data_IF_728363880567
#
_entry.id   IF_728363880567
#
_cell.length_a   1.000
_cell.length_b   1.000
_cell.length_c   1.000
_cell.angle_alpha   90.00
_cell.angle_beta   90.00
_cell.angle_gamma   90.00
#
_symmetry.space_group_name_H-M   'P 1'
#
loop_
_entity.id
_entity.type
_entity.pdbx_description
1 polymer ?
#
# COMPACT_ATOMS: atom_id res chain seq x y z
N UNK A 1 20.15 -100.98 -59.21
CA UNK A 1 19.96 -99.79 -59.36
C UNK A 1 19.37 -98.46 -58.29
N UNK A 2 20.43 -97.29 -58.20
CA UNK A 2 19.76 -96.15 -57.04
C UNK A 2 19.06 -95.36 -57.84
N UNK A 3 17.87 -95.14 -56.95
CA UNK A 3 17.17 -93.87 -57.62
C UNK A 3 17.42 -92.59 -56.28
N UNK A 4 17.67 -91.30 -56.78
CA UNK A 4 17.61 -90.29 -55.98
C UNK A 4 16.85 -89.12 -56.50
N UNK A 5 15.88 -89.32 -55.04
CA UNK A 5 14.53 -87.64 -55.60
C UNK A 5 15.59 -86.69 -54.55
N UNK A 6 15.51 -85.64 -55.37
CA UNK A 6 15.53 -84.33 -54.73
C UNK A 6 14.10 -83.70 -54.26
N UNK A 7 14.24 -83.54 -53.08
CA UNK A 7 13.11 -82.86 -51.83
C UNK A 7 13.39 -81.23 -52.33
N UNK A 8 12.79 -80.49 -52.94
CA UNK A 8 12.73 -79.00 -52.81
C UNK A 8 11.59 -78.49 -51.66
N UNK A 9 11.49 -77.55 -51.20
CA UNK A 9 11.06 -76.85 -50.59
C UNK A 9 11.23 -75.61 -50.79
N UNK A 10 9.71 -74.83 -51.45
CA UNK A 10 9.08 -73.81 -52.08
C UNK A 10 7.91 -72.81 -51.77
N UNK A 11 7.81 -73.47 -50.26
CA UNK A 11 6.65 -73.16 -49.32
C UNK A 11 7.31 -72.34 -48.01
N UNK A 12 6.86 -70.40 -48.26
CA UNK A 12 7.31 -69.77 -47.13
C UNK A 12 6.89 -70.18 -45.72
N UNK A 13 7.28 -70.06 -44.46
CA UNK A 13 6.95 -70.13 -43.70
C UNK A 13 5.16 -69.18 -43.51
N UNK A 14 4.47 -69.59 -42.28
CA UNK A 14 3.60 -68.70 -42.25
C UNK A 14 3.88 -68.25 -40.94
N UNK A 15 3.66 -66.92 -40.78
CA UNK A 15 3.19 -65.98 -39.75
C UNK A 15 1.70 -65.84 -39.00
N UNK A 16 1.56 -66.17 -37.60
CA UNK A 16 0.57 -65.79 -37.15
C UNK A 16 -0.08 -64.52 -37.03
N UNK A 17 -1.43 -64.64 -37.04
CA UNK A 17 -1.80 -62.93 -36.94
C UNK A 17 -1.34 -62.18 -35.95
N UNK A 18 -1.06 -60.90 -36.17
CA UNK A 18 -0.53 -59.98 -35.16
C UNK A 18 -1.76 -58.87 -35.21
N UNK A 19 -1.43 -58.41 -33.69
CA UNK A 19 -2.46 -57.61 -33.34
C UNK A 19 -2.77 -56.60 -34.22
N UNK A 20 -4.10 -55.80 -34.02
CA UNK A 20 -4.27 -54.63 -35.36
C UNK A 20 -3.58 -53.60 -34.85
N UNK A 21 -3.51 -51.86 -35.35
CA UNK A 21 -2.86 -50.99 -35.09
C UNK A 21 -3.52 -50.80 -34.20
N UNK A 22 -3.06 -50.44 -32.58
CA UNK A 22 -3.12 -49.10 -31.34
C UNK A 22 -3.29 -48.00 -32.01
N UNK A 23 -3.22 -46.87 -30.91
CA UNK A 23 -3.03 -46.00 -30.70
C UNK A 23 -2.92 -45.30 -28.89
N UNK A 24 -1.73 -44.74 -28.62
CA UNK A 24 -1.28 -44.41 -27.39
C UNK A 24 -0.88 -42.76 -27.06
N UNK A 25 -0.71 -42.50 -26.19
CA UNK A 25 -0.22 -41.14 -25.81
C UNK A 25 1.38 -41.16 -25.95
N UNK A 26 1.61 -39.99 -26.14
CA UNK A 26 2.81 -39.73 -26.87
C UNK A 26 3.84 -39.45 -25.37
N UNK A 27 3.36 -39.73 -24.05
CA UNK A 27 4.29 -40.15 -22.67
C UNK A 27 4.36 -41.43 -22.78
N UNK A 28 3.47 -42.74 -23.22
CA UNK A 28 3.42 -43.95 -23.23
C UNK A 28 4.94 -44.73 -24.54
N UNK A 29 5.40 -45.65 -23.89
CA UNK A 29 6.25 -46.51 -24.53
C UNK A 29 5.60 -47.33 -25.67
N UNK A 30 5.76 -47.30 -26.70
CA UNK A 30 5.32 -48.09 -27.99
C UNK A 30 5.89 -50.08 -27.33
N UNK A 31 5.17 -50.60 -27.38
CA UNK A 31 5.41 -52.22 -26.63
C UNK A 31 5.06 -53.05 -27.74
N UNK A 32 5.35 -53.97 -28.99
CA UNK A 32 5.54 -54.84 -30.00
C UNK A 32 5.34 -55.94 -29.53
N UNK A 33 4.46 -56.97 -29.92
CA UNK A 33 4.03 -58.50 -29.92
C UNK A 33 5.10 -59.21 -30.15
N UNK A 34 5.93 -60.19 -30.07
CA UNK A 34 6.77 -61.59 -30.93
C UNK A 34 6.10 -61.83 -31.96
N UNK A 35 6.38 -61.57 -32.74
CA UNK A 35 5.75 -62.73 -34.08
C UNK A 35 5.93 -64.28 -33.36
N UNK A 36 5.16 -65.38 -34.13
CA UNK A 36 5.56 -66.53 -34.37
C UNK A 36 5.50 -67.48 -35.60
N UNK A 37 6.07 -67.93 -36.05
CA UNK A 37 6.10 -68.54 -37.39
C UNK A 37 6.41 -70.35 -37.77
N UNK A 38 5.56 -70.62 -38.31
CA UNK A 38 5.67 -71.91 -38.79
C UNK A 38 6.02 -72.04 -39.92
N UNK A 39 7.00 -73.91 -40.38
CA UNK A 39 6.55 -73.94 -41.51
C UNK A 39 6.37 -75.36 -42.24
N UNK A 40 5.34 -75.94 -42.98
CA UNK A 40 4.87 -76.95 -43.46
C UNK A 40 5.63 -78.30 -42.89
N UNK A 41 7.07 -77.75 -43.64
CA UNK A 41 8.49 -78.69 -43.50
C UNK A 41 9.14 -79.14 -41.99
N UNK A 42 8.51 -78.74 -41.37
CA UNK A 42 8.90 -78.58 -39.69
C UNK A 42 10.68 -78.01 -40.02
N UNK A 43 10.99 -77.44 -40.55
CA UNK A 43 12.41 -76.78 -40.45
C UNK A 43 12.16 -75.43 -39.87
N UNK A 44 13.57 -75.27 -39.11
CA UNK A 44 13.91 -74.09 -37.76
C UNK A 44 13.69 -72.64 -39.00
N UNK A 45 12.80 -71.74 -38.61
CA UNK A 45 12.36 -70.43 -38.92
C UNK A 45 13.30 -69.59 -38.40
N UNK A 46 14.20 -68.64 -39.05
CA UNK A 46 14.63 -67.36 -38.07
C UNK A 46 13.32 -65.98 -38.34
N UNK A 47 13.00 -65.52 -37.70
CA UNK A 47 12.43 -64.07 -37.47
C UNK A 47 13.53 -62.96 -37.24
N UNK A 48 13.52 -62.22 -38.12
CA UNK A 48 13.92 -60.43 -37.93
C UNK A 48 13.02 -60.07 -37.73
N UNK A 49 13.52 -58.73 -37.32
CA UNK A 49 12.30 -57.49 -37.62
C UNK A 49 13.19 -56.01 -37.81
N UNK A 50 12.65 -55.49 -38.66
CA UNK A 50 12.61 -53.61 -39.03
C UNK A 50 11.80 -52.75 -38.61
N UNK A 51 12.05 -51.65 -37.80
CA UNK A 51 11.20 -50.35 -37.18
C UNK A 51 11.03 -49.53 -38.45
N UNK A 52 10.37 -49.47 -38.55
CA UNK A 52 9.80 -48.04 -39.26
C UNK A 52 9.27 -46.73 -38.88
N UNK A 53 9.36 -45.77 -38.60
CA UNK A 53 8.86 -44.12 -37.89
C UNK A 53 8.05 -43.26 -39.21
N UNK A 54 7.43 -43.16 -39.04
CA UNK A 54 6.27 -42.30 -39.63
C UNK A 54 5.99 -41.53 -38.95
N UNK A 55 6.57 -39.81 -39.35
CA UNK A 55 5.67 -38.90 -38.61
C UNK A 55 4.59 -38.55 -38.55
N UNK A 56 3.26 -37.89 -37.67
CA UNK A 56 2.63 -37.93 -37.67
C UNK A 56 2.10 -36.14 -37.92
N UNK A 57 1.09 -36.16 -38.07
CA UNK A 57 0.16 -34.49 -38.58
C UNK A 57 0.48 -33.39 -37.42
N UNK A 58 0.84 -33.39 -36.48
CA UNK A 58 1.26 -32.62 -35.32
C UNK A 58 2.77 -33.20 -34.73
N UNK A 59 3.14 -32.44 -34.05
CA UNK A 59 4.27 -32.09 -33.38
C UNK A 59 4.27 -33.12 -32.31
N UNK A 60 5.06 -33.68 -32.09
CA UNK A 60 5.19 -35.03 -31.07
C UNK A 60 4.10 -36.43 -31.44
N UNK A 61 3.25 -36.11 -32.54
CA UNK A 61 2.86 -37.44 -33.01
C UNK A 61 3.55 -38.09 -33.76
N UNK A 62 3.51 -39.41 -34.32
CA UNK A 62 4.41 -40.43 -35.01
C UNK A 62 3.37 -41.64 -35.06
N UNK A 63 4.24 -42.87 -36.06
CA UNK A 63 3.72 -44.08 -35.54
C UNK A 63 4.71 -44.95 -35.92
N UNK A 64 4.94 -46.10 -34.92
CA UNK A 64 5.93 -46.88 -35.74
C UNK A 64 5.57 -48.20 -36.16
N UNK A 65 5.99 -48.74 -37.10
CA UNK A 65 5.26 -50.12 -37.90
C UNK A 65 6.55 -50.73 -37.48
N UNK A 66 6.49 -52.31 -37.18
CA UNK A 66 7.04 -53.33 -36.93
C UNK A 66 6.92 -54.42 -38.21
N UNK A 67 7.74 -54.77 -38.76
CA UNK A 67 7.57 -55.39 -39.86
C UNK A 67 8.67 -56.44 -39.78
N UNK A 68 7.85 -57.87 -39.42
CA UNK A 68 8.77 -58.80 -38.82
C UNK A 68 9.19 -59.97 -40.08
N UNK A 69 10.04 -60.58 -40.43
CA UNK A 69 10.42 -61.35 -41.47
C UNK A 69 10.94 -62.80 -40.90
N UNK A 70 9.80 -63.56 -41.78
CA UNK A 70 10.20 -64.92 -41.43
C UNK A 70 11.00 -65.50 -42.38
N UNK A 71 11.72 -66.35 -42.16
CA UNK A 71 12.74 -66.89 -43.77
C UNK A 71 13.07 -68.34 -43.20
N UNK A 72 12.93 -69.68 -44.06
CA UNK A 72 13.31 -70.60 -43.43
C UNK A 72 14.73 -71.10 -44.49
N UNK A 73 15.04 -72.56 -43.66
CA UNK A 73 16.38 -72.46 -44.39
C UNK A 73 16.75 -72.84 -45.78
N UNK A 74 15.92 -73.01 -46.99
CA UNK A 74 16.02 -72.74 -48.29
C UNK A 74 15.88 -71.42 -48.89
N UNK A 75 15.38 -70.55 -47.93
CA UNK A 75 15.66 -68.97 -48.40
C UNK A 75 13.92 -68.66 -48.74
N UNK A 76 12.71 -69.21 -48.05
CA UNK A 76 12.11 -68.91 -48.61
C UNK A 76 10.92 -67.81 -47.79
N UNK A 77 10.38 -66.60 -47.47
CA UNK A 77 10.26 -65.43 -46.66
C UNK A 77 9.16 -64.94 -46.62
N UNK A 78 8.61 -65.04 -45.47
CA UNK A 78 7.22 -64.05 -45.26
C UNK A 78 7.66 -62.65 -44.47
N UNK A 79 6.20 -62.13 -44.90
CA UNK A 79 6.41 -60.55 -43.79
C UNK A 79 4.86 -60.38 -43.23
N UNK A 80 5.09 -60.01 -42.03
CA UNK A 80 3.50 -59.11 -41.73
C UNK A 80 4.04 -58.11 -40.46
N UNK A 81 3.39 -57.22 -40.12
CA UNK A 81 3.47 -56.11 -39.80
C UNK A 81 2.62 -55.90 -38.77
N UNK A 82 3.10 -55.20 -37.37
CA UNK A 82 2.20 -54.35 -36.59
C UNK A 82 2.51 -53.07 -36.26
N UNK A 83 1.36 -52.24 -36.32
CA UNK A 83 1.60 -50.49 -36.14
C UNK A 83 1.23 -49.89 -34.61
N UNK A 84 1.82 -49.20 -34.18
CA UNK A 84 1.41 -48.48 -33.11
C UNK A 84 1.38 -47.04 -33.32
N UNK A 85 0.30 -46.02 -33.13
CA UNK A 85 0.38 -44.74 -33.65
C UNK A 85 0.33 -43.73 -32.32
N UNK A 86 1.22 -43.19 -32.35
CA UNK A 86 1.46 -42.25 -30.99
C UNK A 86 0.94 -41.15 -31.26
N UNK A 87 0.06 -40.26 -30.27
CA UNK A 87 -1.02 -39.40 -30.49
C UNK A 87 -1.31 -38.64 -29.39
N UNK A 88 -1.12 -37.38 -29.34
CA UNK A 88 -2.02 -36.00 -28.79
C UNK A 88 -3.27 -35.95 -28.57
N UNK A 89 -3.86 -36.50 -27.59
CA UNK A 89 -5.91 -36.47 -27.49
C UNK A 89 -6.07 -35.23 -26.08
N UNK A 90 -5.02 -35.07 -25.63
CA UNK A 90 -5.25 -34.48 -24.33
C UNK A 90 -5.24 -33.24 -24.10
N UNK A 91 -6.20 -32.41 -23.71
CA UNK A 91 -5.97 -30.98 -23.66
C UNK A 91 -5.10 -30.60 -22.93
N UNK A 92 -4.35 -29.28 -22.91
CA UNK A 92 -3.52 -28.47 -21.91
C UNK A 92 -4.38 -28.49 -20.39
N UNK A 93 -3.27 -28.61 -19.15
CA UNK A 93 -4.01 -28.15 -18.33
C UNK A 93 -2.99 -26.75 -17.70
N UNK A 94 -3.26 -26.48 -16.70
CA UNK A 94 -2.80 -25.13 -15.78
C UNK A 94 -2.12 -25.69 -14.96
N UNK A 95 -0.81 -25.19 -14.63
CA UNK A 95 0.02 -25.07 -13.44
C UNK A 95 -0.24 -24.26 -12.32
N UNK A 96 -1.16 -23.01 -12.45
CA UNK A 96 -1.31 -21.53 -11.83
C UNK A 96 -2.67 -22.14 -11.28
N UNK A 97 -1.95 -22.53 -9.78
CA UNK A 97 -3.52 -22.17 -9.38
C UNK A 97 -4.25 -21.22 -8.83
N UNK A 98 -5.52 -21.10 -9.41
CA UNK A 98 -6.77 -19.90 -9.19
C UNK A 98 -7.96 -20.89 -8.64
N UNK A 99 -8.64 -19.37 -8.05
CA UNK A 99 -9.90 -19.54 -7.14
C UNK A 99 -10.84 -19.55 -8.66
N UNK A 100 -12.16 -21.05 -8.86
CA UNK A 100 -12.86 -20.44 -9.94
C UNK A 100 -14.12 -19.81 -9.42
N UNK A 101 -14.51 -19.39 -8.50
CA UNK A 101 -15.50 -19.35 -8.24
C UNK A 101 -14.88 -18.19 -6.76
N UNK A 102 -15.20 -16.77 -6.68
CA UNK A 102 -14.83 -15.72 -5.65
C UNK A 102 -15.81 -14.90 -5.62
N UNK A 103 -16.69 -14.56 -4.13
CA UNK A 103 -17.78 -13.43 -4.14
C UNK A 103 -16.73 -12.39 -2.94
N UNK A 104 -17.06 -11.22 -3.95
CA UNK A 104 -16.39 -9.91 -3.55
C UNK A 104 -17.54 -8.70 -3.57
N UNK A 105 -17.14 -7.51 -3.07
CA UNK A 105 -17.80 -6.48 -3.11
C UNK A 105 -17.16 -5.62 -4.27
N UNK A 106 -18.16 -4.29 -4.76
CA UNK A 106 -17.73 -4.03 -5.76
C UNK A 106 -16.08 -3.28 -6.00
N UNK A 107 -16.09 -2.82 -5.05
CA UNK A 107 -14.90 -2.14 -4.18
C UNK A 107 -13.26 -3.30 -4.15
N UNK A 108 -13.83 -4.32 -4.21
CA UNK A 108 -13.10 -5.42 -3.93
C UNK A 108 -12.51 -6.66 -5.39
N UNK A 109 -12.75 -5.82 -6.59
CA UNK A 109 -12.62 -7.17 -7.25
C UNK A 109 -11.09 -7.44 -7.74
N UNK A 110 -10.96 -8.77 -8.28
CA UNK A 110 -9.46 -9.05 -7.31
C UNK A 110 -9.21 -8.77 -9.38
N UNK A 111 -7.67 -8.35 -8.97
CA UNK A 111 -6.95 -8.31 -10.41
C UNK A 111 -7.00 -9.72 -11.60
N UNK A 112 -7.36 -9.49 -12.76
CA UNK A 112 -6.81 -10.70 -13.76
C UNK A 112 -5.50 -11.47 -13.35
N UNK A 113 -5.84 -12.37 -13.04
CA UNK A 113 -4.98 -13.73 -12.75
C UNK A 113 -3.92 -14.37 -13.93
N UNK A 114 -2.74 -14.50 -13.86
CA UNK A 114 -1.69 -14.67 -15.09
C UNK A 114 -1.59 -16.16 -14.92
N UNK A 115 -2.37 -17.21 -15.61
CA UNK A 115 -2.33 -18.34 -15.53
C UNK A 115 -1.36 -18.90 -16.38
N UNK A 116 -0.35 -19.99 -16.40
CA UNK A 116 0.59 -20.41 -17.16
C UNK A 116 0.33 -22.02 -17.40
N UNK A 117 0.51 -22.36 -18.59
CA UNK A 117 -0.34 -23.53 -19.32
C UNK A 117 0.68 -24.54 -20.02
N UNK A 118 0.49 -26.26 -19.16
CA UNK A 118 1.27 -27.07 -19.82
C UNK A 118 0.57 -28.13 -20.30
N UNK A 119 1.31 -28.44 -21.04
CA UNK A 119 0.88 -30.05 -22.04
C UNK A 119 1.89 -31.14 -21.81
N UNK A 120 1.10 -32.19 -21.95
CA UNK A 120 2.12 -33.84 -22.04
C UNK A 120 3.26 -34.01 -23.02
N UNK A 121 2.33 -33.85 -24.76
CA UNK A 121 2.93 -34.09 -25.37
C UNK A 121 3.64 -32.49 -26.51
N UNK A 122 2.95 -31.65 -26.33
CA UNK A 122 3.17 -30.56 -27.06
C UNK A 122 3.40 -29.13 -26.35
N UNK A 123 3.66 -28.20 -26.91
CA UNK A 123 3.55 -26.60 -26.20
C UNK A 123 2.26 -26.20 -26.11
N UNK A 124 1.75 -26.07 -24.99
CA UNK A 124 0.07 -25.38 -24.78
C UNK A 124 0.52 -23.68 -24.91
N UNK A 125 -0.92 -23.11 -25.92
CA UNK A 125 -0.91 -22.03 -26.02
C UNK A 125 -1.88 -21.35 -25.93
N UNK A 126 -2.24 -19.84 -25.34
CA UNK A 126 -3.67 -18.99 -24.68
C UNK A 126 -4.12 -18.97 -25.94
N UNK A 127 -5.00 -19.34 -26.76
CA UNK A 127 -5.77 -18.98 -28.33
C UNK A 127 -6.59 -17.29 -27.97
N UNK A 128 -7.50 -17.18 -26.88
CA UNK A 128 -8.26 -16.32 -26.50
C UNK A 128 -8.60 -16.13 -24.52
N UNK A 129 -8.54 -14.70 -24.53
CA UNK A 129 -8.93 -14.52 -23.27
C UNK A 129 -10.45 -13.90 -23.43
N UNK A 130 -11.35 -14.26 -22.73
CA UNK A 130 -12.48 -13.33 -22.69
C UNK A 130 -13.12 -13.08 -21.15
N UNK A 131 -13.67 -11.59 -20.69
CA UNK A 131 -14.31 -11.18 -19.33
C UNK A 131 -15.55 -10.10 -20.11
N UNK A 132 -16.39 -10.80 -19.35
CA UNK A 132 -18.07 -10.51 -19.97
C UNK A 132 -18.43 -10.23 -18.46
N UNK A 133 -19.38 -9.32 -18.55
CA UNK A 133 -20.09 -9.21 -17.12
C UNK A 133 -21.94 -9.92 -17.17
N UNK A 134 -22.44 -10.65 -16.10
CA UNK A 134 -23.52 -11.40 -16.66
C UNK A 134 -24.24 -10.98 -15.61
N UNK A 135 -25.52 -11.70 -15.42
CA UNK A 135 -26.45 -11.42 -14.56
C UNK A 135 -26.72 -10.54 -13.32
N UNK A 136 -26.32 -9.22 -14.34
CA UNK A 136 -26.53 -7.62 -14.14
C UNK A 136 -27.67 -7.65 -13.70
N UNK A 137 -27.97 -6.89 -12.27
CA UNK A 137 -29.13 -6.30 -11.21
C UNK A 137 -28.69 -4.99 -10.89
N UNK A 138 -29.38 -4.56 -10.10
CA UNK A 138 -29.14 -3.06 -9.46
C UNK A 138 -27.58 -3.03 -8.58
N UNK A 139 -28.37 -4.39 -7.56
CA UNK A 139 -27.53 -4.87 -6.46
C UNK A 139 -26.44 -6.17 -6.65
N UNK A 140 -25.71 -6.39 -7.73
CA UNK A 140 -24.97 -7.74 -8.10
C UNK A 140 -24.97 -7.08 -8.98
N UNK A 141 -23.73 -8.06 -9.59
CA UNK A 141 -23.34 -9.18 -10.92
C UNK A 141 -22.61 -10.19 -10.75
N UNK A 142 -22.38 -10.39 -11.80
CA UNK A 142 -21.10 -11.89 -12.33
C UNK A 142 -19.88 -11.42 -13.16
N UNK A 143 -18.92 -11.38 -12.88
CA UNK A 143 -18.10 -11.01 -14.27
C UNK A 143 -17.41 -12.61 -14.04
N UNK A 144 -17.52 -13.11 -15.93
CA UNK A 144 -16.83 -14.51 -16.11
C UNK A 144 -15.62 -14.04 -16.60
N UNK A 145 -14.30 -14.71 -16.48
CA UNK A 145 -13.61 -14.71 -16.99
C UNK A 145 -13.13 -16.08 -17.70
N UNK A 146 -12.71 -16.45 -19.29
CA UNK A 146 -12.31 -17.35 -19.70
C UNK A 146 -11.14 -17.57 -20.26
N UNK A 147 -10.26 -18.30 -20.31
CA UNK A 147 -8.97 -18.49 -20.81
C UNK A 147 -9.06 -20.45 -21.59
N UNK A 148 -9.09 -19.57 -23.07
CA UNK A 148 -9.16 -21.02 -24.12
C UNK A 148 -7.80 -20.95 -24.38
N UNK A 149 -7.46 -22.61 -24.45
CA UNK A 149 -6.35 -22.58 -24.57
C UNK A 149 -6.26 -23.71 -25.34
N UNK A 150 -4.65 -24.31 -26.55
CA UNK A 150 -4.61 -25.17 -27.44
C UNK A 150 -3.54 -25.70 -26.99
N UNK A 151 -3.30 -26.77 -27.40
CA UNK A 151 -1.76 -27.17 -27.61
C UNK A 151 -1.59 -27.48 -29.24
N UNK A 152 -0.48 -28.16 -29.53
CA UNK A 152 0.13 -28.08 -30.96
C UNK A 152 -0.45 -28.95 -31.66
N UNK A 153 -1.02 -29.67 -31.52
CA UNK A 153 -2.39 -30.90 -31.76
C UNK A 153 -3.23 -30.32 -32.00
N UNK A 154 -3.90 -29.52 -31.90
CA UNK A 154 -5.29 -28.67 -31.75
C UNK A 154 -6.17 -29.63 -30.22
N UNK A 155 -5.41 -29.84 -29.33
CA UNK A 155 -6.66 -30.26 -28.51
C UNK A 155 -6.76 -28.90 -27.60
N UNK A 156 -8.16 -28.71 -27.30
CA UNK A 156 -8.33 -27.47 -26.28
C UNK A 156 -8.63 -27.73 -25.02
N UNK A 157 -8.32 -26.66 -24.23
CA UNK A 157 -8.90 -26.78 -22.79
C UNK A 157 -9.63 -25.36 -22.53
N UNK A 158 -10.46 -25.67 -21.64
CA UNK A 158 -11.19 -23.75 -21.16
C UNK A 158 -10.94 -23.66 -19.97
N UNK A 159 -10.16 -22.33 -19.23
CA UNK A 159 -10.28 -22.45 -17.92
C UNK A 159 -10.96 -21.51 -17.54
N UNK A 160 -12.22 -21.35 -16.49
CA UNK A 160 -13.08 -20.84 -16.14
C UNK A 160 -13.42 -20.26 -14.90
N UNK A 161 -12.95 -18.28 -14.62
CA UNK A 161 -13.56 -17.92 -13.55
C UNK A 161 -14.81 -16.98 -13.27
N UNK A 162 -14.92 -17.26 -11.95
CA UNK A 162 -16.07 -16.66 -11.91
C UNK A 162 -16.70 -16.03 -10.64
N UNK A 163 -16.41 -14.30 -10.44
CA UNK A 163 -16.70 -13.35 -9.72
C UNK A 163 -17.46 -12.59 -9.64
N UNK A 164 -18.61 -13.20 -8.16
CA UNK A 164 -19.81 -12.54 -8.03
C UNK A 164 -19.68 -11.26 -6.79
N UNK A 165 -20.11 -10.37 -7.76
CA UNK A 165 -20.28 -8.82 -6.97
C UNK A 165 -21.22 -8.62 -6.64
N UNK A 166 -21.47 -8.38 -5.44
CA UNK A 166 -22.35 -7.53 -4.74
C UNK A 166 -21.67 -5.85 -4.87
N UNK A 167 -23.10 -5.15 -4.94
CA UNK A 167 -22.77 -3.82 -4.72
C UNK A 167 -23.90 -3.38 -3.34
N UNK A 168 -22.69 -3.73 -2.35
CA UNK A 168 -23.66 -2.93 -1.54
C UNK A 168 -22.59 -1.23 -1.04
N UNK A 169 -23.00 -0.50 -0.95
CA UNK A 169 -22.51 0.82 -0.48
C UNK A 169 -21.35 0.42 1.00
N UNK A 170 -20.28 0.90 0.11
CA UNK A 170 -19.18 0.65 0.82
C UNK A 170 -19.37 1.84 2.31
N UNK A 171 -19.71 1.83 3.01
CA UNK A 171 -19.76 2.33 4.65
C UNK A 171 -18.80 3.25 5.04
N UNK A 172 -17.83 4.26 4.63
CA UNK A 172 -16.56 4.27 5.50
C UNK A 172 -17.47 5.45 6.21
N UNK A 173 -16.62 5.49 7.28
CA UNK A 173 -17.37 6.55 8.87
C UNK A 173 -15.98 7.34 8.94
N UNK A 174 -16.10 8.24 8.97
CA UNK A 174 -15.15 9.58 9.20
C UNK A 174 -15.47 10.73 10.31
N UNK A 175 -14.85 10.41 11.11
CA UNK A 175 -14.87 11.71 12.71
C UNK A 175 -14.22 12.70 12.60
N UNK A 176 -14.71 14.14 12.73
CA UNK A 176 -14.05 15.24 12.96
C UNK A 176 -14.77 15.55 13.98
N UNK A 177 -14.01 16.93 14.67
CA UNK A 177 -14.37 18.12 15.50
C UNK A 177 -14.28 19.34 15.44
N UNK A 178 -15.11 20.15 15.51
CA UNK A 178 -15.16 21.53 15.24
C UNK A 178 -15.98 22.47 16.43
N UNK A 179 -15.53 23.28 16.97
CA UNK A 179 -15.71 24.12 18.25
C UNK A 179 -16.62 25.57 17.55
N UNK A 180 -17.59 25.56 18.48
CA UNK A 180 -19.22 26.17 18.21
C UNK A 180 -18.32 28.06 18.70
N UNK A 181 -17.44 27.97 19.36
CA UNK A 181 -16.98 29.32 20.68
C UNK A 181 -15.85 29.23 20.38
N UNK A 182 -15.17 28.60 19.85
CA UNK A 182 -13.19 29.38 19.34
C UNK A 182 -12.97 29.78 18.31
N UNK A 183 -11.37 30.21 18.00
CA UNK A 183 -11.01 30.87 16.72
C UNK A 183 -11.00 30.66 15.90
N UNK A 184 -11.51 29.36 15.86
CA UNK A 184 -11.36 28.48 14.37
C UNK A 184 -12.87 27.86 14.74
N UNK A 185 -13.90 28.32 13.66
CA UNK A 185 -15.22 27.84 13.92
C UNK A 185 -15.80 26.91 12.52
N UNK A 186 -14.83 26.97 12.13
CA UNK A 186 -15.21 26.50 10.49
C UNK A 186 -14.70 24.95 10.22
N UNK A 187 -14.95 24.06 9.85
CA UNK A 187 -14.51 23.17 8.99
C UNK A 187 -14.54 22.53 7.43
N UNK A 188 -13.72 21.95 6.97
CA UNK A 188 -13.91 22.18 5.22
C UNK A 188 -14.36 20.14 5.41
N UNK A 189 -15.78 20.26 5.11
CA UNK A 189 -15.32 18.54 5.14
C UNK A 189 -14.81 17.77 3.91
N UNK A 190 -14.72 18.69 2.93
CA UNK A 190 -13.71 17.83 1.89
C UNK A 190 -12.68 17.52 2.03
N UNK A 191 -11.98 18.37 3.54
CA UNK A 191 -10.62 18.10 3.93
C UNK A 191 -10.17 16.59 4.44
N UNK A 192 -11.37 16.09 4.95
CA UNK A 192 -11.46 14.81 5.55
C UNK A 192 -11.42 14.06 4.96
N UNK A 193 -11.82 13.82 3.76
CA UNK A 193 -11.99 12.71 2.89
C UNK A 193 -10.56 12.09 2.76
N UNK A 194 -10.07 10.68 2.30
CA UNK A 194 -9.23 10.41 2.20
C UNK A 194 -8.70 10.47 0.85
N UNK A 195 -7.01 10.97 1.13
CA UNK A 195 -6.58 10.66 -0.36
C UNK A 195 -7.08 9.71 -1.88
N UNK A 196 -7.31 10.28 -2.95
CA UNK A 196 -7.85 9.83 -4.10
C UNK A 196 -9.09 9.41 -4.30
N UNK A 197 -9.96 10.29 -2.80
CA UNK A 197 -11.50 10.18 -3.18
C UNK A 197 -11.61 10.67 -4.16
N UNK A 198 -12.50 10.25 -5.18
CA UNK A 198 -13.47 11.07 -6.51
C UNK A 198 -14.21 12.26 -6.00
N UNK A 199 -14.09 13.54 -6.99
CA UNK A 199 -14.60 14.55 -6.59
C UNK A 199 -15.56 15.07 -6.76
N UNK A 200 -16.31 13.90 -7.72
CA UNK A 200 -17.47 14.21 -8.53
C UNK A 200 -18.89 13.75 -7.81
N UNK A 201 -18.77 13.61 -6.13
CA UNK A 201 -19.67 13.23 -5.34
C UNK A 201 -20.38 14.20 -4.71
N UNK A 202 -21.37 14.13 -4.34
CA UNK A 202 -22.98 14.58 -4.05
C UNK A 202 -22.78 15.01 -2.26
N UNK A 203 -22.80 15.75 -2.31
CA UNK A 203 -23.22 16.23 -0.40
C UNK A 203 -24.20 15.88 0.02
N UNK A 204 -24.74 15.51 1.23
CA UNK A 204 -26.15 15.34 1.40
C UNK A 204 -25.38 15.72 2.97
N UNK A 205 -26.76 16.69 3.42
CA UNK A 205 -26.41 17.34 4.85
C UNK A 205 -27.79 16.40 5.44
N UNK A 206 -27.30 15.35 5.91
CA UNK A 206 -28.51 14.49 6.65
C UNK A 206 -28.99 14.64 8.02
N UNK A 207 -28.51 15.92 8.89
CA UNK A 207 -29.35 16.36 9.93
C UNK A 207 -29.92 17.33 9.75
N UNK A 208 -30.20 17.94 8.29
CA UNK A 208 -30.38 19.98 7.81
C UNK A 208 -29.94 20.78 8.49
N UNK A 209 -28.56 20.78 9.04
CA UNK A 209 -27.98 21.57 9.88
C UNK A 209 -27.95 23.08 8.77
N UNK A 210 -27.95 24.65 9.64
CA UNK A 210 -28.37 25.86 8.84
C UNK A 210 -26.41 26.23 8.27
N UNK A 211 -25.74 25.64 9.09
CA UNK A 211 -24.42 25.81 9.26
C UNK A 211 -23.07 25.38 7.57
N UNK A 212 -23.75 24.42 6.79
CA UNK A 212 -23.25 24.21 5.80
C UNK A 212 -23.67 25.04 4.67
N UNK A 213 -22.17 25.61 4.17
CA UNK A 213 -22.32 26.32 3.00
C UNK A 213 -21.40 25.74 2.04
N UNK A 214 -21.79 25.08 0.90
CA UNK A 214 -20.95 24.28 -0.30
C UNK A 214 -20.52 23.03 1.17
N UNK A 215 -19.26 22.92 0.79
CA UNK A 215 -18.36 21.92 1.77
C UNK A 215 -17.67 22.03 2.90
N UNK A 216 -17.88 23.38 3.38
CA UNK A 216 -17.59 24.16 4.47
C UNK A 216 -18.42 24.33 5.73
N UNK A 217 -18.40 23.71 6.43
CA UNK A 217 -19.52 23.73 7.92
C UNK A 217 -18.99 24.90 9.09
N UNK A 218 -19.54 26.09 9.54
CA UNK A 218 -19.71 26.56 10.09
C UNK A 218 -20.29 26.41 11.13
N UNK A 219 -19.86 26.21 12.21
CA UNK A 219 -19.97 25.65 13.69
C UNK A 219 -20.40 26.81 14.32
N UNK A 220 -20.06 28.02 14.57
CA UNK A 220 -20.83 28.97 15.17
C UNK A 220 -21.98 29.32 15.65
N UNK A 221 -22.39 29.20 16.62
CA UNK A 221 -24.32 29.08 17.11
C UNK A 221 -24.81 27.89 16.97
N UNK A 222 -23.90 26.46 16.41
CA UNK A 222 -24.85 25.36 16.40
C UNK A 222 -24.66 24.91 18.29
N UNK A 223 -25.52 23.98 18.09
CA UNK A 223 -25.59 23.05 19.60
C UNK A 223 -24.48 22.41 19.67
N UNK A 224 -24.12 21.69 20.72
CA UNK A 224 -23.00 20.57 21.29
C UNK A 224 -23.77 19.63 20.37
N UNK A 225 -22.94 18.64 19.94
CA UNK A 225 -23.65 17.40 19.20
C UNK A 225 -22.71 16.81 17.97
N UNK A 226 -23.41 15.71 18.07
CA UNK A 226 -22.81 14.92 16.25
C UNK A 226 -23.43 15.08 15.04
N UNK A 227 -22.81 15.67 13.91
CA UNK A 227 -23.65 16.48 12.91
C UNK A 227 -22.89 15.37 11.98
N UNK A 228 -24.39 15.08 10.84
CA UNK A 228 -23.80 14.07 10.03
C UNK A 228 -24.11 14.22 8.60
N UNK A 229 -22.78 14.08 8.13
CA UNK A 229 -22.98 14.25 6.25
C UNK A 229 -22.60 12.71 5.56
N UNK A 230 -23.07 13.29 4.42
CA UNK A 230 -22.72 12.02 3.60
C UNK A 230 -22.20 12.87 2.14
N UNK A 231 -21.19 12.16 1.64
CA UNK A 231 -20.55 12.28 0.20
C UNK A 231 -20.76 10.76 -0.39
N UNK A 232 -21.87 10.99 -1.28
CA UNK A 232 -22.29 10.15 -2.31
C UNK A 232 -21.66 10.66 -3.34
N UNK A 233 -20.63 8.90 -3.70
CA UNK A 233 -20.08 9.24 -5.33
C UNK A 233 -21.04 8.14 -5.83
N UNK A 234 -21.38 8.71 -6.82
CA UNK A 234 -22.07 8.09 -7.86
C UNK A 234 -21.39 7.32 -9.01
N UNK A 235 -20.37 6.06 -8.54
CA UNK A 235 -19.62 5.52 -9.83
C UNK A 235 -21.13 4.33 -10.64
N UNK A 236 -21.06 4.68 -11.79
CA UNK A 236 -21.56 3.49 -12.52
C UNK A 236 -21.46 1.92 -11.97
N UNK A 237 -20.39 1.41 -11.41
CA UNK A 237 -19.69 0.46 -11.75
C UNK A 237 -19.69 0.08 -10.05
N UNK A 238 -19.75 1.17 -8.71
CA UNK A 238 -19.62 0.58 -7.49
C UNK A 238 -19.95 2.06 -6.61
N UNK A 239 -21.24 2.45 -6.58
CA UNK A 239 -21.61 2.91 -5.82
C UNK A 239 -20.97 3.45 -4.27
N UNK A 240 -20.50 4.30 -4.02
CA UNK A 240 -19.92 4.51 -2.63
C UNK A 240 -20.47 5.61 -1.71
N UNK A 241 -20.89 5.72 -0.55
CA UNK A 241 -21.53 6.68 0.53
C UNK A 241 -20.34 6.51 1.83
N UNK A 242 -19.75 7.68 1.44
CA UNK A 242 -18.84 8.35 2.56
C UNK A 242 -19.65 8.79 3.98
N UNK A 243 -19.72 8.45 5.08
CA UNK A 243 -20.63 9.09 6.61
C UNK A 243 -19.36 9.84 7.03
N UNK A 244 -19.31 11.28 7.19
CA UNK A 244 -19.09 11.98 8.12
C UNK A 244 -19.17 12.71 9.11
N UNK A 245 -19.05 12.06 10.56
CA UNK A 245 -19.63 12.44 11.53
C UNK A 245 -19.14 14.07 12.30
N UNK A 246 -19.20 14.86 12.60
CA UNK A 246 -18.43 16.29 13.28
C UNK A 246 -19.03 16.43 14.38
N UNK A 247 -18.13 16.35 15.56
CA UNK A 247 -18.77 16.38 16.68
C UNK A 247 -18.74 17.76 16.85
N UNK A 248 -19.19 18.81 17.45
CA UNK A 248 -19.09 20.01 17.36
C UNK A 248 -19.47 20.89 19.47
N UNK A 249 -18.22 20.87 19.59
CA UNK A 249 -17.78 21.29 20.82
C UNK A 249 -17.28 22.50 21.75
N UNK A 250 -17.57 23.13 22.47
CA UNK A 250 -17.22 24.02 23.38
C UNK A 250 -16.20 24.41 24.16
N UNK A 251 -16.02 25.63 24.67
CA UNK A 251 -14.78 25.88 25.69
C UNK A 251 -14.08 25.69 24.74
N UNK A 252 -13.24 26.12 23.46
CA UNK A 252 -12.35 26.16 22.95
C UNK A 252 -11.86 27.40 22.87
N UNK A 253 -11.81 28.53 23.12
CA UNK A 253 -11.60 29.56 23.52
C UNK A 253 -10.09 29.59 24.60
N UNK A 254 -9.06 29.59 23.75
CA UNK A 254 -7.93 30.33 24.96
C UNK A 254 -7.36 29.54 25.70
N UNK A 255 -6.00 29.13 24.89
CA UNK A 255 -4.94 28.49 25.90
C UNK A 255 -4.14 29.71 25.67
N UNK A 256 -4.53 30.75 26.85
CA UNK A 256 -3.42 31.76 27.26
C UNK A 256 -1.70 31.13 27.28
N UNK A 257 -0.57 31.27 26.61
CA UNK A 257 0.49 30.82 27.17
C UNK A 257 0.69 31.45 27.75
N UNK A 258 1.34 31.25 28.92
CA UNK A 258 1.60 31.54 30.28
C UNK A 258 3.20 32.45 29.88
N UNK A 259 3.11 33.26 30.86
CA UNK A 259 4.49 34.46 30.16
C UNK A 259 5.66 33.54 30.81
N UNK A 260 6.60 33.88 29.82
CA UNK A 260 8.04 33.63 30.40
C UNK A 260 8.56 33.85 32.07
N UNK A 261 9.81 32.82 32.50
CA UNK A 261 9.90 33.29 33.60
C UNK A 261 11.40 34.21 33.12
N UNK A 262 10.75 35.46 34.38
CA UNK A 262 11.81 36.54 34.61
C UNK A 262 12.56 35.69 35.64
N UNK A 263 14.15 36.47 34.68
CA UNK A 263 15.49 36.35 35.00
C UNK A 263 16.70 37.11 35.26
N UNK A 264 16.67 37.67 36.91
CA UNK A 264 17.75 38.47 36.61
C UNK A 264 19.11 38.10 37.08
N UNK A 265 20.14 39.20 36.18
CA UNK A 265 20.90 38.66 36.23
C UNK A 265 21.81 39.37 37.39
N UNK A 266 22.39 39.09 38.41
CA UNK A 266 23.50 39.75 39.32
C UNK A 266 24.68 40.44 39.27
N UNK A 267 25.08 40.83 37.91
CA UNK A 267 26.56 41.52 37.65
C UNK A 267 26.23 42.37 36.32
N UNK A 268 27.05 43.06 36.34
CA UNK A 268 27.44 43.84 34.81
C UNK A 268 28.05 44.44 34.75
N UNK A 269 29.02 44.43 33.38
CA UNK A 269 30.37 45.43 33.21
C UNK A 269 30.06 46.47 32.43
N UNK A 270 29.65 47.92 32.33
CA UNK A 270 29.30 48.68 31.22
C UNK A 270 30.91 49.07 31.50
N UNK A 271 31.92 48.57 30.56
CA UNK A 271 33.33 48.77 30.26
C UNK A 271 33.21 49.34 28.77
N UNK A 272 32.31 49.33 27.79
CA UNK A 272 32.73 49.79 26.33
C UNK A 272 32.55 48.31 25.70
N UNK A 273 32.96 47.02 26.25
CA UNK A 273 33.46 45.99 24.96
C UNK A 273 31.94 45.57 24.41
N UNK A 274 31.11 45.97 25.07
CA UNK A 274 29.86 45.73 24.16
C UNK A 274 28.78 44.35 24.92
N UNK A 275 29.75 43.86 25.90
CA UNK A 275 29.37 42.52 26.58
C UNK A 275 28.63 43.24 27.76
N UNK A 276 27.34 42.63 28.47
CA UNK A 276 26.76 42.47 29.79
C UNK A 276 27.25 44.74 30.47
N UNK A 277 26.58 45.22 29.10
CA UNK A 277 26.79 46.67 29.60
C UNK A 277 26.02 47.53 30.28
N UNK A 278 24.79 46.62 30.39
CA UNK A 278 23.67 46.83 31.55
C UNK A 278 23.09 46.37 32.29
N UNK A 279 22.40 46.11 33.20
CA UNK A 279 21.33 45.28 34.10
C UNK A 279 20.53 44.87 32.81
N UNK A 280 20.59 43.65 33.21
CA UNK A 280 19.96 42.39 32.13
C UNK A 280 18.80 41.35 32.71
N UNK A 281 17.09 41.67 32.17
CA UNK A 281 16.30 41.06 32.77
C UNK A 281 16.12 40.44 32.19
N UNK A 282 16.08 39.16 31.90
CA UNK A 282 15.42 37.86 30.94
C UNK A 282 13.83 38.28 31.05
N UNK A 283 13.65 38.00 29.63
CA UNK A 283 12.03 38.24 29.45
C UNK A 283 11.11 39.76 29.54
N UNK A 284 11.53 40.48 30.72
CA UNK A 284 11.42 41.97 31.04
C UNK A 284 10.77 42.59 29.65
N UNK A 285 11.13 42.21 28.63
CA UNK A 285 10.72 43.53 27.25
C UNK A 285 9.30 42.93 26.44
N UNK A 286 8.98 41.84 26.98
CA UNK A 286 7.66 41.54 26.23
C UNK A 286 6.82 42.51 27.52
N UNK A 287 6.06 43.26 26.41
CA UNK A 287 5.10 44.52 26.93
C UNK A 287 3.85 43.57 27.32
N UNK A 288 3.28 42.48 26.64
CA UNK A 288 2.42 42.17 26.58
C UNK A 288 2.33 40.91 27.84
N UNK A 289 2.97 40.53 28.27
CA UNK A 289 3.59 39.87 29.66
C UNK A 289 3.74 40.40 31.24
N UNK A 290 4.39 41.59 30.79
CA UNK A 290 5.02 42.24 31.84
C UNK A 290 4.79 43.99 31.67
N UNK A 291 3.59 44.18 31.51
CA UNK A 291 3.01 45.54 31.39
C UNK A 291 3.63 46.88 32.05
N UNK A 292 3.23 46.35 33.89
CA UNK A 292 3.22 47.46 34.38
C UNK A 292 4.89 46.53 35.43
N UNK A 293 5.97 46.81 35.17
CA UNK A 293 7.06 46.49 35.56
C UNK A 293 7.18 48.23 36.09
N UNK A 294 8.52 47.59 37.51
CA UNK A 294 9.31 48.88 38.08
C UNK A 294 10.77 48.45 38.45
N UNK A 295 11.81 49.01 38.29
CA UNK A 295 13.00 48.80 38.93
C UNK A 295 13.40 49.76 39.57
N UNK A 296 13.94 49.42 40.81
CA UNK A 296 14.75 50.41 41.98
C UNK A 296 15.96 49.90 41.61
N UNK A 297 16.82 50.95 41.88
CA UNK A 297 18.52 50.09 42.28
C UNK A 297 19.09 51.09 43.87
N UNK A 298 20.38 50.82 44.15
CA UNK A 298 19.96 51.30 45.83
C UNK A 298 21.61 51.09 45.93
N UNK A 299 22.43 51.82 46.25
CA UNK A 299 23.68 52.14 46.50
C UNK A 299 23.86 51.18 47.70
N UNK A 300 25.01 50.93 48.08
CA UNK A 300 25.28 50.51 49.99
C UNK A 300 24.70 51.27 50.96
N UNK A 301 24.31 52.54 51.03
CA UNK A 301 24.16 53.50 52.17
C UNK A 301 22.56 52.94 52.11
N UNK A 302 21.47 52.58 50.74
CA UNK A 302 20.23 52.63 50.67
C UNK A 302 19.80 54.11 50.48
N UNK A 303 20.81 54.47 49.47
CA UNK A 303 20.57 55.61 48.49
C UNK A 303 19.90 54.95 47.45
N UNK A 304 18.71 55.96 46.75
CA UNK A 304 18.15 55.14 45.17
C UNK A 304 18.97 55.80 44.26
N UNK A 305 19.88 55.50 43.09
CA UNK A 305 20.65 55.53 42.45
C UNK A 305 20.31 55.32 40.74
N UNK A 306 19.16 54.70 41.03
CA UNK A 306 18.10 54.79 39.76
C UNK A 306 16.81 54.17 39.90
N UNK A 307 15.82 54.48 39.23
CA UNK A 307 14.53 54.30 38.96
C UNK A 307 13.76 54.20 37.60
N UNK A 308 13.13 53.04 37.36
CA UNK A 308 12.27 53.05 36.21
C UNK A 308 11.25 52.41 36.12
N UNK A 309 10.37 53.06 35.16
CA UNK A 309 8.81 52.28 35.00
C UNK A 309 8.90 51.73 33.75
N UNK A 310 8.14 50.64 33.59
CA UNK A 310 8.31 49.89 32.43
C UNK A 310 10.03 49.50 31.69
N UNK A 311 10.92 49.15 33.08
CA UNK A 311 12.31 48.63 32.52
C UNK A 311 12.24 47.45 31.33
N UNK A 312 13.33 48.02 30.29
CA UNK A 312 13.07 47.54 29.15
C UNK A 312 14.68 46.92 28.86
N UNK A 313 15.56 46.29 28.82
CA UNK A 313 17.02 45.54 28.49
C UNK A 313 17.89 46.53 27.41
N UNK A 314 16.82 47.52 26.36
CA UNK A 314 16.95 48.68 25.52
C UNK A 314 17.07 49.83 25.75
N UNK A 315 16.26 50.62 25.86
CA UNK A 315 15.73 51.83 26.42
C UNK A 315 15.90 52.87 27.10
N UNK A 316 15.51 51.57 28.20
CA UNK A 316 15.73 52.36 29.90
C UNK A 316 16.24 51.26 30.66
N UNK A 317 17.44 50.49 30.20
CA UNK A 317 18.04 49.86 31.31
C UNK A 317 19.34 50.62 31.75
N UNK A 318 19.66 49.76 33.03
CA UNK A 318 20.19 50.35 33.97
C UNK A 318 21.84 50.43 33.44
N UNK A 319 22.40 51.35 33.25
CA UNK A 319 23.82 51.24 32.28
C UNK A 319 25.34 51.16 32.99
N UNK A 320 24.52 51.75 34.97
CA UNK A 320 25.67 51.99 36.08
C UNK A 320 25.51 53.24 36.06
N UNK A 321 25.10 54.38 35.77
CA UNK A 321 24.75 55.51 36.01
C UNK A 321 23.89 55.86 37.07
N UNK A 322 24.24 57.05 38.07
CA UNK A 322 22.88 57.38 38.84
C UNK A 322 22.31 58.57 38.30
N UNK A 323 20.91 57.85 38.35
CA UNK A 323 19.90 58.81 37.89
C UNK A 323 19.21 59.58 38.95
N UNK A 324 19.22 59.05 40.08
CA UNK A 324 18.60 60.17 41.03
C UNK A 324 19.11 61.52 41.40
N UNK A 325 18.32 62.06 42.28
CA UNK A 325 18.56 63.70 42.51
C UNK A 325 19.59 63.92 43.51
N UNK A 326 20.90 64.00 43.10
CA UNK A 326 22.42 65.14 43.53
C UNK A 326 22.99 64.09 44.81
N UNK A 327 24.03 64.29 43.85
CA UNK A 327 25.38 63.82 44.84
C UNK A 327 27.11 63.18 44.25
N UNK A 328 26.08 62.40 43.35
CA UNK A 328 27.80 62.34 41.86
C UNK A 328 27.14 62.75 40.61
N UNK A 329 28.36 63.13 39.92
CA UNK A 329 28.29 63.67 38.60
C UNK A 329 27.95 62.60 37.83
N UNK A 330 26.61 62.70 37.32
CA UNK A 330 25.73 61.81 36.11
C UNK A 330 26.43 61.32 35.15
N UNK A 331 27.87 62.27 35.11
CA UNK A 331 29.25 61.84 33.73
C UNK A 331 30.10 60.66 34.15
N UNK A 332 29.93 60.44 35.69
CA UNK A 332 31.69 59.59 36.25
C UNK A 332 30.91 58.21 36.23
N UNK A 333 29.84 57.89 36.33
CA UNK A 333 29.67 56.34 36.53
C UNK A 333 29.23 56.33 38.09
N UNK A 334 28.53 55.06 38.37
CA UNK A 334 28.85 54.82 39.80
C UNK A 334 30.15 53.60 39.91
N UNK A 335 30.76 54.19 41.46
CA UNK A 335 31.67 53.11 41.81
C UNK A 335 31.49 51.43 41.58
N UNK A 336 32.62 50.79 40.86
CA UNK A 336 32.40 49.28 41.10
C UNK A 336 32.30 49.00 43.17
N UNK A 337 31.61 47.79 42.82
CA UNK A 337 30.42 47.19 44.12
C UNK A 337 29.34 47.03 43.89
N UNK A 338 29.07 46.66 45.15
CA UNK A 338 27.41 45.84 45.20
C UNK A 338 26.54 46.72 45.47
N UNK A 339 25.26 46.91 44.57
CA UNK A 339 23.85 47.57 44.62
C UNK A 339 22.86 46.65 45.25
N UNK A 340 21.99 46.92 45.49
CA UNK A 340 20.36 46.50 45.98
C UNK A 340 19.10 46.58 44.67
N UNK A 341 18.60 45.69 44.11
CA UNK A 341 17.91 46.09 43.32
C UNK A 341 16.85 45.48 43.99
N UNK A 342 15.38 46.16 43.36
CA UNK A 342 13.98 45.64 43.12
C UNK A 342 13.00 45.64 42.69
N UNK A 343 12.60 44.87 41.89
CA UNK A 343 11.82 44.66 40.72
C UNK A 343 10.33 44.31 40.76
N UNK A 344 9.55 44.79 40.73
CA UNK A 344 8.00 44.32 40.94
C UNK A 344 7.50 44.36 39.51
N UNK A 345 6.45 43.75 39.42
CA UNK A 345 5.71 43.32 38.09
C UNK A 345 4.94 42.74 38.12
N UNK A 346 3.67 42.85 36.79
CA UNK A 346 2.97 41.93 37.21
C UNK A 346 2.82 40.67 36.22
N UNK A 347 2.50 39.66 35.87
CA UNK A 347 2.32 38.73 35.15
C UNK A 347 1.39 38.27 34.63
N UNK A 348 1.03 36.85 33.72
CA UNK A 348 -0.63 36.78 33.61
C UNK A 348 -0.15 34.95 33.34
N UNK A 349 -0.53 34.33 34.26
CA UNK A 349 -0.78 32.66 34.16
C UNK A 349 -1.49 32.39 33.19
N UNK A 350 -1.38 30.61 32.96
CA UNK A 350 -1.94 30.10 32.15
C UNK A 350 -3.33 29.86 32.03
N UNK A 351 -4.11 30.74 32.59
CA UNK A 351 -5.73 30.83 33.17
C UNK A 351 -6.30 32.55 32.44
N UNK A 352 -4.76 32.83 32.65
CA UNK A 352 -5.28 34.27 31.72
C UNK A 352 -5.59 35.48 33.33
N UNK A 353 -5.09 35.12 34.16
CA UNK A 353 -4.90 35.69 35.86
C UNK A 353 -3.73 36.40 35.97
N UNK A 354 -4.33 37.87 36.27
CA UNK A 354 -2.87 38.75 36.36
C UNK A 354 -2.65 38.55 37.93
N UNK A 355 -1.17 38.39 38.18
CA UNK A 355 -0.24 37.81 38.88
C UNK A 355 0.53 39.04 39.87
N UNK A 356 0.75 39.75 40.55
CA UNK A 356 1.93 40.45 41.13
C UNK A 356 3.07 39.98 41.50
N UNK A 357 4.09 40.60 41.32
CA UNK A 357 5.36 39.56 41.86
C UNK A 357 6.41 40.40 42.40
N UNK A 358 7.17 40.49 43.25
CA UNK A 358 8.06 40.92 43.31
C UNK A 358 9.65 40.05 43.41
N UNK A 359 10.71 40.37 42.84
CA UNK A 359 12.56 40.00 43.23
C UNK A 359 13.12 41.17 43.52
N UNK A 360 14.02 40.92 44.25
CA UNK A 360 14.92 41.58 44.65
C UNK A 360 16.62 41.13 45.57
N UNK A 361 17.55 41.34 45.36
CA UNK A 361 18.38 40.88 45.46
C UNK A 361 19.87 41.81 45.11
N UNK A 362 21.00 41.48 45.08
CA UNK A 362 22.30 42.01 45.03
C UNK A 362 22.55 42.23 43.82
N UNK A 363 23.04 42.87 43.31
CA UNK A 363 23.77 43.22 41.30
C UNK A 363 24.91 44.21 41.90
N UNK A 364 25.99 43.50 41.57
CA UNK A 364 27.15 43.51 41.41
C UNK A 364 27.28 44.40 40.47
N UNK A 365 28.10 45.58 40.21
CA UNK A 365 28.56 46.39 39.07
C UNK A 365 30.30 46.63 38.96
N UNK A 366 30.92 46.42 38.00
CA UNK A 366 32.37 45.93 38.25
C UNK A 366 32.39 46.77 36.64
N UNK A 367 33.64 47.54 36.54
CA UNK A 367 33.98 48.58 35.28
C UNK A 367 35.63 48.14 34.81
#
# INVERSE_FOLDING_TARGET
>A
ASQTINVVDTTAPVIASLPEATTISCSATPEFTTATATDECGLAVTLTFADATTNGACTGSYSVTRTWTATDNCGNATTASQTINIQDTTGPTTTTEFNATIDVNCDAIPVKPELSFIDNCSTATLIKYTEEKINVVQSSYSLVRKWFVADGCGNESTFTQIINVNITNSNQAITGSVCNDGEITTVDLSSLLPTGTPTNGTWTNVNNTSGLQGTVLNAAGLTIGDYIFEYKIDDATCPRTIKITITVTTGCGGIVLPCGTIIVHNAFSPNGDGINEVFVIDNIDDTNCYPDNTVEIYNRWGVLVFDAQGYNNTTKAFKGFSEGRSTISQSSGLPTGTYFYILNYTSIDGNGKVQTNKKDGYLYLNK
#
